data_IF_784867752173
#
_entry.id   IF_784867752173
#
_cell.length_a   1.000
_cell.length_b   1.000
_cell.length_c   1.000
_cell.angle_alpha   90.00
_cell.angle_beta   90.00
_cell.angle_gamma   90.00
#
_symmetry.space_group_name_H-M   'P 1'
#
loop_
_entity.id
_entity.type
_entity.pdbx_description
1 polymer ?
#
# COMPACT_ATOMS: atom_id res chain seq x y z
N UNK A 1 -1.69 14.70 14.17
CA UNK A 1 -3.03 14.17 12.60
C UNK A 1 -2.62 13.80 11.50
N UNK A 2 -3.55 13.04 11.03
CA UNK A 2 -3.26 12.55 9.08
C UNK A 2 -2.98 14.05 7.70
N UNK A 3 -3.79 15.38 8.61
CA UNK A 3 -3.50 16.57 7.54
C UNK A 3 -2.20 17.19 7.85
N UNK A 4 -1.64 16.95 8.62
CA UNK A 4 -0.18 18.02 8.84
C UNK A 4 1.10 16.90 8.67
N UNK A 5 0.41 15.43 8.61
CA UNK A 5 1.90 14.63 7.83
C UNK A 5 1.62 15.06 6.42
N UNK A 6 0.23 14.86 5.89
CA UNK A 6 0.29 15.59 4.76
C UNK A 6 0.93 16.38 3.61
N UNK A 7 0.58 18.25 4.88
CA UNK A 7 1.27 18.95 4.46
C UNK A 7 3.46 19.31 4.46
N UNK A 8 3.43 18.00 5.49
CA UNK A 8 4.48 17.67 5.96
C UNK A 8 5.29 17.52 4.61
N UNK A 9 4.45 16.58 4.12
CA UNK A 9 5.22 15.79 3.06
C UNK A 9 4.95 16.55 1.86
N UNK A 10 4.29 16.97 1.39
CA UNK A 10 3.84 18.04 0.37
C UNK A 10 5.61 18.93 0.18
N UNK A 11 5.73 19.56 1.52
CA UNK A 11 6.32 20.20 1.95
C UNK A 11 8.12 20.33 1.82
N UNK A 12 7.59 18.56 1.72
CA UNK A 12 9.76 18.43 1.80
C UNK A 12 9.81 18.39 3.21
N UNK A 13 9.15 18.42 4.09
CA UNK A 13 9.80 18.40 5.48
C UNK A 13 9.94 17.13 6.88
N UNK A 14 9.72 16.19 5.53
CA UNK A 14 9.57 14.49 6.09
C UNK A 14 11.20 14.04 5.81
N UNK A 15 12.05 13.38 7.04
CA UNK A 15 13.26 13.34 6.94
C UNK A 15 13.09 11.81 6.23
N UNK A 16 14.34 11.32 5.52
CA UNK A 16 14.12 10.14 4.99
C UNK A 16 15.44 9.20 4.90
N UNK A 17 15.39 8.06 5.60
CA UNK A 17 16.23 7.18 5.89
C UNK A 17 16.26 5.99 5.05
N UNK A 18 17.02 6.44 3.60
CA UNK A 18 16.93 5.14 2.85
C UNK A 18 17.98 3.98 3.59
N UNK A 19 17.60 3.06 3.05
CA UNK A 19 18.96 1.66 3.68
C UNK A 19 18.60 0.42 2.63
N UNK A 20 19.49 -0.40 2.81
CA UNK A 20 18.85 -1.79 2.29
C UNK A 20 17.87 -2.41 3.63
N UNK A 21 16.64 -2.82 2.49
CA UNK A 21 15.60 -3.40 3.46
C UNK A 21 15.36 -4.66 2.91
N UNK A 22 14.52 -5.72 4.11
CA UNK A 22 14.12 -6.79 3.12
C UNK A 22 12.69 -6.50 3.51
N UNK A 23 12.23 -6.45 1.83
CA UNK A 23 10.95 -6.42 1.74
C UNK A 23 9.73 -7.71 1.61
N UNK A 24 10.92 -8.53 1.55
CA UNK A 24 9.62 -10.21 1.75
C UNK A 24 9.43 -10.31 3.35
N UNK A 25 10.15 -9.57 4.08
CA UNK A 25 10.04 -10.02 5.44
C UNK A 25 9.80 -9.03 6.38
N UNK A 26 9.61 -8.00 5.76
CA UNK A 26 8.44 -6.62 6.43
C UNK A 26 7.15 -6.98 5.58
N UNK A 27 6.77 -7.36 4.51
CA UNK A 27 5.44 -7.96 3.94
C UNK A 27 5.04 -8.96 5.13
N UNK A 28 6.15 -9.81 5.03
CA UNK A 28 5.47 -11.06 6.26
C UNK A 28 4.79 -10.62 7.30
N UNK A 29 5.81 -9.72 7.90
CA UNK A 29 5.49 -9.17 9.52
C UNK A 29 3.66 -8.84 9.83
N UNK A 30 3.90 -7.67 8.07
CA UNK A 30 3.12 -6.96 8.06
C UNK A 30 1.41 -7.32 8.06
N UNK A 31 1.47 -8.76 7.35
CA UNK A 31 0.36 -9.30 7.15
C UNK A 31 -0.11 -10.63 8.39
N UNK A 32 1.01 -10.92 8.53
CA UNK A 32 0.72 -11.77 10.13
C UNK A 32 -0.36 -10.85 11.30
N UNK A 33 0.15 -9.72 11.83
CA UNK A 33 -0.39 -9.19 12.25
C UNK A 33 -1.79 -8.51 12.20
N UNK A 34 -1.82 -8.66 10.38
CA UNK A 34 -3.61 -8.08 10.49
C UNK A 34 -4.58 -9.43 9.87
N UNK A 35 -3.57 -10.83 10.01
CA UNK A 35 -4.22 -11.90 9.51
C UNK A 35 -5.81 -11.84 10.52
N UNK A 36 -5.89 -12.00 11.87
CA UNK A 36 -6.78 -12.09 12.24
C UNK A 36 -8.06 -10.60 11.93
N UNK A 37 -7.75 -9.83 11.68
CA UNK A 37 -8.75 -8.80 11.37
C UNK A 37 -9.17 -8.74 9.91
N UNK A 38 -8.17 -9.46 9.06
CA UNK A 38 -9.27 -10.21 8.00
C UNK A 38 -10.15 -11.02 8.07
N UNK A 39 -9.60 -12.03 8.63
CA UNK A 39 -10.64 -13.30 8.98
C UNK A 39 -11.63 -12.48 9.98
N UNK A 40 -11.86 -11.26 10.98
CA UNK A 40 -12.64 -11.20 11.07
C UNK A 40 -13.59 -10.11 10.34
N UNK A 41 -13.81 -9.91 9.03
CA UNK A 41 -13.85 -9.04 8.50
C UNK A 41 -14.23 -10.22 7.41
N UNK A 42 -14.50 -11.45 7.07
CA UNK A 42 -14.47 -12.30 6.24
C UNK A 42 -13.72 -12.39 5.13
N UNK A 43 -12.36 -12.37 5.46
CA UNK A 43 -11.83 -11.99 3.88
C UNK A 43 -10.67 -13.23 4.18
N UNK A 44 -10.30 -13.84 2.85
CA UNK A 44 -8.75 -14.53 2.99
C UNK A 44 -7.84 -13.85 2.88
N UNK A 45 -6.75 -13.85 3.23
CA UNK A 45 -5.30 -13.26 2.92
C UNK A 45 -4.81 -14.00 2.60
N UNK A 46 -4.31 -13.93 1.03
CA UNK A 46 -3.27 -14.82 0.90
C UNK A 46 -2.03 -14.26 0.36
N UNK A 47 -1.29 -14.52 1.04
CA UNK A 47 0.24 -14.33 0.36
C UNK A 47 1.31 -15.24 0.19
N UNK A 48 2.26 -14.19 -1.02
CA UNK A 48 2.80 -15.51 -2.20
C UNK A 48 4.20 -14.56 -2.30
N UNK A 49 5.14 -15.63 -2.01
CA UNK A 49 6.90 -15.09 -2.39
C UNK A 49 7.42 -16.20 -2.65
N UNK A 50 8.66 -15.85 -3.05
CA UNK A 50 9.44 -16.87 -4.13
C UNK A 50 10.60 -17.29 -2.98
N UNK A 51 11.40 -17.83 -3.59
CA UNK A 51 12.21 -18.54 -2.68
C UNK A 51 13.42 -17.89 -2.21
N UNK A 52 13.29 -16.87 -2.81
CA UNK A 52 14.67 -15.71 -2.07
C UNK A 52 14.07 -14.09 -1.58
N UNK A 53 14.71 -14.00 -0.95
CA UNK A 53 13.99 -12.48 -0.22
C UNK A 53 14.29 -11.49 -1.00
N UNK A 54 13.57 -10.70 -1.26
CA UNK A 54 13.70 -9.28 -1.92
C UNK A 54 14.18 -8.43 -1.05
N UNK A 55 15.34 -7.75 -1.41
CA UNK A 55 15.92 -6.45 -0.74
C UNK A 55 15.88 -4.81 -1.75
N UNK A 56 15.59 -4.39 -0.94
CA UNK A 56 15.01 -3.02 -1.77
C UNK A 56 15.87 -2.13 -0.89
N UNK A 57 15.94 -0.57 -1.63
CA UNK A 57 16.38 0.68 -0.97
C UNK A 57 15.58 1.11 -0.55
N UNK A 58 15.35 1.68 0.46
CA UNK A 58 13.67 2.02 1.15
C UNK A 58 13.95 2.62 2.93
N UNK A 59 13.04 3.46 2.83
CA UNK A 59 12.66 3.79 4.42
C UNK A 59 11.96 2.66 4.88
N UNK A 60 12.38 1.78 6.26
CA UNK A 60 11.57 0.85 6.82
C UNK A 60 10.80 1.46 7.04
N UNK A 61 10.52 2.21 8.02
CA UNK A 61 9.61 2.69 8.75
C UNK A 61 8.60 3.45 8.07
N UNK A 62 8.50 4.30 6.97
CA UNK A 62 7.86 4.50 6.26
C UNK A 62 6.77 3.42 5.04
N UNK A 63 7.94 2.58 4.50
CA UNK A 63 7.46 1.63 3.81
C UNK A 63 6.44 0.42 4.84
N UNK A 64 6.77 0.46 5.95
CA UNK A 64 5.72 -0.08 6.77
C UNK A 64 4.43 0.88 6.48
N UNK A 65 4.15 1.67 6.71
CA UNK A 65 2.72 2.38 6.80
C UNK A 65 2.24 2.79 5.02
N UNK A 66 3.09 2.32 4.91
CA UNK A 66 2.90 2.45 3.05
C UNK A 66 1.50 1.00 3.06
N UNK A 67 2.33 0.17 3.39
CA UNK A 67 1.63 -1.61 3.39
C UNK A 67 0.68 -1.75 4.47
N UNK A 68 1.04 -1.03 5.39
CA UNK A 68 -0.31 -0.64 6.05
C UNK A 68 -1.49 0.08 5.87
N UNK A 69 -1.33 1.05 5.35
CA UNK A 69 -2.41 1.42 4.69
C UNK A 69 -3.20 1.13 3.44
N UNK A 70 -2.26 0.03 2.76
CA UNK A 70 -3.12 -0.68 1.67
C UNK A 70 -3.43 -1.74 1.93
N UNK A 71 -3.18 -2.98 3.36
CA UNK A 71 -3.63 -3.39 3.80
C UNK A 71 -4.96 -3.16 4.41
N UNK A 72 -4.79 -2.19 5.42
CA UNK A 72 -6.31 -1.44 5.64
C UNK A 72 -7.33 -1.05 4.68
N UNK A 73 -7.06 -0.65 3.64
CA UNK A 73 -7.83 -0.05 2.59
C UNK A 73 -8.49 -1.44 1.96
N UNK A 74 -7.27 -2.40 1.62
CA UNK A 74 -8.01 -3.84 1.17
C UNK A 74 -9.24 -4.13 1.94
N UNK A 75 -8.72 -4.52 3.35
CA UNK A 75 -9.95 -4.70 4.38
C UNK A 75 -11.07 -4.29 4.49
N UNK A 76 -11.48 -2.60 4.26
CA UNK A 76 -12.62 -1.65 4.41
C UNK A 76 -13.02 -2.19 3.01
N UNK A 77 -12.60 -2.07 1.57
CA UNK A 77 -13.57 -1.68 0.43
C UNK A 77 -13.49 -3.29 -0.20
N UNK A 78 -13.12 -4.66 0.35
CA UNK A 78 -13.32 -5.85 -0.35
C UNK A 78 -14.96 -6.26 0.06
N UNK A 79 -15.03 -6.98 -1.38
CA UNK A 79 -15.92 -7.98 -1.27
C UNK A 79 -15.84 -8.77 -0.03
N UNK A 80 -16.70 -9.02 0.89
CA UNK A 80 -17.02 -9.99 2.08
C UNK A 80 -17.01 -11.56 1.11
N UNK A 81 -16.11 -11.67 1.49
CA UNK A 81 -16.19 -13.86 1.40
C UNK A 81 -14.99 -13.90 0.08
N UNK A 82 -14.29 -12.66 -0.16
CA UNK A 82 -13.06 -12.82 -1.28
C UNK A 82 -12.26 -12.77 -0.69
N UNK A 83 -10.82 -12.82 -1.51
CA UNK A 83 -10.19 -13.43 -1.29
C UNK A 83 -8.65 -11.84 -1.07
N UNK A 84 -8.09 -11.59 -0.17
CA UNK A 84 -6.77 -10.60 -0.85
C UNK A 84 -5.66 -10.87 -1.29
N UNK A 85 -4.91 -10.72 -2.09
CA UNK A 85 -3.31 -11.56 -2.63
C UNK A 85 -2.36 -10.39 -2.73
N UNK A 86 -1.67 -10.51 -1.52
CA UNK A 86 -0.52 -9.93 -1.66
C UNK A 86 0.77 -10.98 -2.07
N UNK A 87 1.51 -10.15 -2.50
CA UNK A 87 3.15 -10.94 -3.40
C UNK A 87 4.02 -9.47 -3.22
N UNK A 88 5.50 -10.25 -2.91
CA UNK A 88 6.46 -10.02 -2.98
C UNK A 88 7.38 -10.40 -4.38
N UNK A 89 7.82 -9.72 -5.19
CA UNK A 89 8.88 -10.29 -6.44
C UNK A 89 9.82 -9.49 -6.49
N UNK A 90 11.16 -9.78 -7.35
CA UNK A 90 11.65 -9.26 -7.71
C UNK A 90 11.34 -9.25 -9.14
N UNK A 91 11.49 -8.20 -10.36
CA UNK A 91 10.91 -7.22 -11.51
C UNK A 91 12.55 -6.57 -12.05
N UNK A 92 13.00 -7.71 -12.50
CA UNK A 92 14.40 -6.40 -13.31
C UNK A 92 15.14 -6.42 -12.18
N UNK A 93 15.23 -4.83 -12.01
CA UNK A 93 16.01 -3.70 -10.99
C UNK A 93 15.08 -3.28 -10.14
N UNK A 94 14.29 -4.05 -9.96
CA UNK A 94 12.64 -3.11 -8.96
C UNK A 94 12.06 -4.51 -7.99
N UNK A 95 12.22 -3.87 -6.53
CA UNK A 95 11.72 -5.04 -5.52
C UNK A 95 10.10 -4.52 -6.25
N UNK A 96 9.18 -5.55 -5.77
CA UNK A 96 7.79 -4.96 -5.81
C UNK A 96 6.70 -5.99 -4.60
N UNK A 97 6.14 -4.57 -4.05
CA UNK A 97 5.11 -5.19 -3.19
C UNK A 97 3.65 -4.77 -4.08
N UNK A 98 3.01 -5.87 -4.02
CA UNK A 98 1.52 -5.71 -4.81
C UNK A 98 0.18 -6.35 -4.62
N UNK A 99 -0.39 -5.76 -4.04
CA UNK A 99 -1.50 -6.60 -3.21
C UNK A 99 -2.99 -6.23 -4.03
N UNK A 100 -4.22 -7.04 -4.49
CA UNK A 100 -4.90 -7.20 -5.10
C UNK A 100 -6.36 -7.44 -4.14
N UNK A 101 -7.39 -7.14 -4.52
CA UNK A 101 -8.49 -6.99 -3.62
C UNK A 101 -9.70 -6.77 -4.99
N UNK A 102 -10.26 -7.32 -4.94
CA UNK A 102 -12.25 -7.35 -5.02
C UNK A 102 -12.89 -6.62 -5.00
N UNK A 103 -13.21 -5.37 -4.96
CA UNK A 103 -13.85 -3.93 -4.48
C UNK A 103 -15.56 -4.45 -4.42
N UNK A 104 -15.50 -4.50 -3.24
CA UNK A 104 -17.31 -4.32 -2.38
C UNK A 104 -18.30 -3.71 -3.53
N UNK A 105 -17.90 -2.50 -3.96
CA UNK A 105 -18.53 -1.86 -4.75
C UNK A 105 -18.06 -1.25 -6.40
N UNK A 106 -18.61 -1.04 -7.20
CA UNK A 106 -18.02 -0.74 -8.15
C UNK A 106 -16.90 0.56 -8.65
N UNK A 107 -15.85 0.22 -8.92
CA UNK A 107 -14.79 0.92 -9.12
C UNK A 107 -15.03 2.31 -10.37
N UNK A 108 -15.77 3.44 -10.37
CA UNK A 108 -16.76 4.25 -11.32
C UNK A 108 -14.83 5.16 -11.64
N UNK A 109 -14.01 5.29 -10.94
CA UNK A 109 -12.71 6.51 -11.07
C UNK A 109 -11.57 6.51 -11.43
N UNK A 110 -10.68 6.74 -12.19
CA UNK A 110 -9.51 6.46 -12.07
C UNK A 110 -8.61 6.51 -11.15
N UNK A 111 -7.47 5.92 -11.35
CA UNK A 111 -6.40 5.52 -10.56
C UNK A 111 -5.91 6.92 -9.32
N UNK A 112 -6.08 7.91 -10.98
CA UNK A 112 -5.26 9.40 -10.35
C UNK A 112 -6.43 9.99 -9.30
N UNK A 113 -7.98 9.61 -9.95
CA UNK A 113 -8.44 10.47 -9.43
C UNK A 113 -9.35 10.15 -7.90
N UNK A 114 -8.86 8.33 -7.43
CA UNK A 114 -8.79 7.91 -6.35
C UNK A 114 -7.73 8.61 -5.05
N UNK A 115 -6.83 8.89 -5.52
CA UNK A 115 -5.81 9.14 -4.63
C UNK A 115 -5.75 11.01 -4.53
N UNK A 116 -6.36 11.36 -5.81
CA UNK A 116 -6.16 13.47 -5.80
C UNK A 116 -7.76 13.52 -4.60
N UNK A 117 -8.53 12.74 -5.14
CA UNK A 117 -10.04 12.75 -4.13
C UNK A 117 -9.73 12.88 -2.67
N UNK A 118 -8.85 12.64 -2.29
CA UNK A 118 -8.54 12.53 -0.69
C UNK A 118 -7.67 13.36 -0.24
N UNK A 119 -6.84 13.96 -1.16
CA UNK A 119 -5.81 14.91 -0.74
C UNK A 119 -6.80 16.26 -0.85
N UNK A 120 -7.85 16.03 -1.54
CA UNK A 120 -8.45 17.66 -1.63
C UNK A 120 -9.41 17.93 -0.15
N UNK A 121 -9.47 16.92 0.48
CA UNK A 121 -10.14 16.68 2.06
C UNK A 121 -11.67 16.99 1.51
N UNK A 122 -12.11 15.60 0.60
CA UNK A 122 -13.38 15.05 1.11
C UNK A 122 -13.77 14.68 2.16
N UNK A 123 -14.07 15.81 3.08
CA UNK A 123 -14.25 15.31 4.48
C UNK A 123 -15.44 14.73 4.42
N UNK A 124 -16.67 15.52 3.90
CA UNK A 124 -18.25 15.03 4.34
C UNK A 124 -18.35 13.38 4.39
N UNK A 125 -17.08 12.65 4.01
CA UNK A 125 -17.40 11.53 3.94
C UNK A 125 -16.15 10.20 4.59
N UNK A 126 -15.59 11.19 5.17
CA UNK A 126 -14.58 10.52 5.31
C UNK A 126 -14.86 9.86 7.22
N UNK A 127 -15.80 8.86 7.21
CA UNK A 127 -16.10 8.67 8.50
C UNK A 127 -15.01 8.26 9.08
N UNK A 128 -14.48 7.19 8.14
CA UNK A 128 -13.47 6.03 8.46
C UNK A 128 -11.96 6.35 8.22
N UNK A 129 -11.99 7.63 7.59
CA UNK A 129 -10.06 8.64 7.38
C UNK A 129 -10.10 7.86 6.23
N UNK A 130 -10.19 7.17 5.44
CA UNK A 130 -9.69 6.33 4.30
C UNK A 130 -9.14 6.63 2.96
N UNK A 131 -9.76 8.24 2.49
CA UNK A 131 -9.22 8.40 1.56
C UNK A 131 -8.25 9.38 1.92
N UNK A 132 -7.39 9.33 2.67
CA UNK A 132 -5.98 9.68 3.26
C UNK A 132 -5.05 8.57 3.09
N UNK A 133 -5.37 7.70 3.06
CA UNK A 133 -4.81 6.62 2.90
C UNK A 133 -4.12 6.22 2.02
N UNK A 134 -4.67 6.38 0.78
CA UNK A 134 -3.92 6.34 -0.60
C UNK A 134 -3.13 7.10 -0.58
N UNK A 135 -3.49 8.10 -0.63
CA UNK A 135 -2.43 9.67 -0.81
C UNK A 135 -1.40 9.92 -0.28
N UNK A 136 -1.32 8.90 1.03
CA UNK A 136 -0.45 9.14 1.79
C UNK A 136 0.48 7.91 1.72
N UNK A 137 0.48 7.07 1.27
CA UNK A 137 0.82 5.91 0.56
C UNK A 137 1.56 6.34 -0.67
N UNK A 138 0.92 7.25 -1.31
CA UNK A 138 1.65 7.40 -2.78
C UNK A 138 2.87 8.37 -2.77
N UNK A 139 2.56 9.29 -1.13
CA UNK A 139 4.01 10.21 -1.41
C UNK A 139 4.27 9.82 -0.81
N UNK A 140 4.64 9.11 0.41
CA UNK A 140 5.27 8.16 1.37
C UNK A 140 6.04 7.37 0.46
N UNK A 141 5.74 6.61 -1.03
CA UNK A 141 6.80 6.30 -2.01
C UNK A 141 7.34 7.24 -2.63
N UNK A 142 6.87 8.16 -2.91
CA UNK A 142 7.20 9.21 -3.62
C UNK A 142 8.78 9.97 -2.84
N UNK A 143 9.20 10.01 -1.92
CA UNK A 143 9.71 10.79 -0.79
C UNK A 143 10.67 9.77 -0.56
N UNK A 144 10.91 8.57 -0.91
CA UNK A 144 11.46 7.58 -1.02
C UNK A 144 11.89 6.89 -2.24
N UNK A 145 11.89 7.76 -3.12
CA UNK A 145 12.14 7.34 -4.46
C UNK A 145 11.71 6.57 -5.30
N UNK A 146 10.27 5.99 -5.03
CA UNK A 146 9.70 4.61 -4.96
C UNK A 146 8.66 5.51 -5.86
N UNK A 147 7.61 4.40 -6.15
CA UNK A 147 6.15 4.37 -6.74
C UNK A 147 5.18 3.82 -6.45
N UNK A 148 4.34 4.11 -6.29
CA UNK A 148 2.81 3.11 -6.01
C UNK A 148 2.37 3.53 -7.14
N UNK A 149 1.98 2.27 -7.88
CA UNK A 149 1.12 2.11 -9.10
C UNK A 149 -0.40 1.40 -8.77
N UNK A 150 -1.33 2.09 -8.86
CA UNK A 150 -2.53 1.73 -9.03
C UNK A 150 -3.31 1.54 -10.38
N UNK A 151 -3.72 -0.10 -10.34
CA UNK A 151 -5.02 -0.66 -11.92
C UNK A 151 -5.92 -0.58 -10.98
N UNK A 152 -6.99 -0.16 -11.80
CA UNK A 152 -8.41 -0.55 -11.61
C UNK A 152 -8.91 -1.19 -12.68
N UNK A 153 -9.45 -2.60 -13.07
CA UNK A 153 -9.91 -3.54 -14.03
C UNK A 153 -11.28 -3.97 -13.75
N UNK A 154 -12.81 -3.27 -14.13
CA UNK A 154 -14.13 -3.73 -13.39
C UNK A 154 -13.96 -3.31 -11.49
N UNK A 155 -14.22 -4.64 -11.37
CA UNK A 155 -13.71 -4.49 -9.73
C UNK A 155 -12.92 -4.80 -8.98
N UNK A 156 -11.45 -4.54 -9.92
CA UNK A 156 -10.06 -5.33 -9.53
C UNK A 156 -9.32 -4.79 -9.00
N UNK A 157 -8.84 -4.09 -7.92
CA UNK A 157 -8.28 -3.23 -7.64
C UNK A 157 -6.60 -3.72 -7.35
N UNK A 158 -5.80 -3.33 -7.77
CA UNK A 158 -4.35 -3.57 -7.55
C UNK A 158 -3.35 -2.45 -7.50
N UNK A 159 -2.66 -2.77 -6.29
CA UNK A 159 -1.20 -1.91 -6.17
C UNK A 159 -0.07 -2.85 -6.11
N UNK A 160 1.23 -1.71 -6.51
CA UNK A 160 2.33 -1.93 -6.53
C UNK A 160 2.78 -1.17 -5.98
N UNK A 161 3.87 -1.50 -4.85
CA UNK A 161 4.68 -0.89 -4.19
C UNK A 161 6.01 -1.10 -5.33
N UNK A 162 6.62 -0.20 -5.52
CA UNK A 162 7.97 -0.42 -6.42
C UNK A 162 9.06 0.32 -5.91
N UNK A 163 10.61 -0.47 -5.32
CA UNK A 163 11.12 0.21 -4.94
C UNK A 163 12.19 -0.26 -6.32
N UNK A 164 13.67 0.57 -5.86
CA UNK A 164 14.90 -0.08 -6.48
C UNK A 164 15.53 -1.37 -5.45
N UNK A 165 16.06 -2.21 -6.32
CA UNK A 165 16.31 -3.75 -5.74
C UNK A 165 17.96 -3.26 -4.68
N UNK A 166 18.01 -3.49 -3.82
CA UNK A 166 19.48 -3.43 -2.89
C UNK A 166 20.75 -4.25 -3.21
N UNK A 167 21.88 -4.25 -3.52
CA UNK A 167 22.36 -5.15 -3.86
C UNK A 167 23.16 -5.79 -2.62
N UNK A 168 23.37 -6.69 -2.11
CA UNK A 168 23.05 -7.42 -0.96
C UNK A 168 24.09 -8.50 -0.77
#
# INVERSE_FOLDING_TARGET
>A
CSALFIDDLHRGNVTVHLAPMNLSELCLQSTVDVQQDFENANLSLVVKQGDKPVNVIADGAKTFRVIENLLSNARKYSAKGSRVYVSVYQEGANGVFEIKNISAKPLDITPEELTERFVRGDKSRNQDGNGLGLSIAKELCKVQNGKLDISIDGDLFKAKVIFNTADI
#
